data_IF_414064508529
#
_entry.id   IF_414064508529
#
_cell.length_a   1.000
_cell.length_b   1.000
_cell.length_c   1.000
_cell.angle_alpha   90.00
_cell.angle_beta   90.00
_cell.angle_gamma   90.00
#
_symmetry.space_group_name_H-M   'P 1'
#
loop_
_entity.id
_entity.type
_entity.pdbx_description
1 polymer ?
#
# COMPACT_ATOMS: atom_id res chain seq x y z
N UNK A 1 0.53 22.65 9.48
CA UNK A 1 1.25 22.77 8.69
C UNK A 1 1.85 21.63 7.54
N UNK A 2 1.63 22.36 6.39
CA UNK A 2 1.97 21.03 5.03
C UNK A 2 3.55 21.29 5.73
N UNK A 3 3.79 19.84 5.15
CA UNK A 3 5.96 19.18 4.97
C UNK A 3 6.54 20.41 3.97
N UNK A 4 5.95 20.33 3.12
CA UNK A 4 6.73 22.16 2.33
C UNK A 4 7.18 22.70 3.26
N UNK A 5 5.78 23.50 3.92
CA UNK A 5 6.44 24.54 5.41
C UNK A 5 7.88 24.67 6.14
N UNK A 6 7.45 23.34 6.75
CA UNK A 6 8.61 22.90 7.45
C UNK A 6 9.87 22.34 7.63
N UNK A 7 10.24 21.79 5.75
CA UNK A 7 11.54 21.36 5.08
C UNK A 7 12.39 22.96 4.77
N UNK A 8 11.19 24.11 4.16
CA UNK A 8 11.84 24.96 3.99
C UNK A 8 12.07 26.16 5.00
N UNK A 9 11.50 25.47 6.27
CA UNK A 9 11.98 26.58 7.83
C UNK A 9 13.39 25.62 7.84
N UNK A 10 13.38 24.54 7.42
CA UNK A 10 14.88 23.45 8.19
C UNK A 10 15.78 23.99 7.12
N UNK A 11 15.52 24.13 5.84
CA UNK A 11 16.45 24.55 4.94
C UNK A 11 16.85 26.04 5.41
N UNK A 12 16.02 26.87 5.68
CA UNK A 12 16.61 28.00 5.61
C UNK A 12 17.10 28.06 6.88
N UNK A 13 17.19 27.26 8.10
CA UNK A 13 17.58 27.67 9.98
C UNK A 13 18.70 26.93 9.29
N UNK A 14 19.32 25.94 8.59
CA UNK A 14 20.74 25.17 7.99
C UNK A 14 21.35 26.62 7.01
N UNK A 15 20.43 27.02 6.07
CA UNK A 15 21.23 28.13 5.62
C UNK A 15 21.89 29.58 5.77
N UNK A 16 21.06 29.88 7.12
CA UNK A 16 21.27 30.63 8.17
C UNK A 16 22.73 30.33 8.77
N UNK A 17 22.84 29.20 9.49
CA UNK A 17 23.60 28.59 10.20
C UNK A 17 25.04 28.34 9.52
N UNK A 18 25.33 27.90 7.96
CA UNK A 18 26.01 27.65 7.18
C UNK A 18 26.96 29.11 6.57
N UNK A 19 25.77 30.13 6.55
CA UNK A 19 26.38 31.62 6.55
C UNK A 19 27.22 31.93 7.69
N UNK A 20 26.20 32.22 8.69
CA UNK A 20 26.88 32.89 10.44
C UNK A 20 28.07 32.28 10.39
N UNK A 21 28.55 30.72 10.55
CA UNK A 21 29.58 30.20 10.24
C UNK A 21 31.04 30.69 9.36
N UNK A 22 30.37 30.85 8.26
CA UNK A 22 31.14 31.03 7.04
C UNK A 22 31.72 32.66 7.30
N UNK A 23 30.63 33.56 7.46
CA UNK A 23 30.82 35.05 7.92
C UNK A 23 32.29 34.56 9.17
N UNK A 24 31.77 34.14 10.25
CA UNK A 24 32.63 34.41 10.99
C UNK A 24 33.90 33.69 11.26
N UNK A 25 34.37 32.88 10.18
CA UNK A 25 35.45 32.35 9.86
C UNK A 25 36.20 33.05 8.90
N UNK A 26 35.63 34.17 8.09
CA UNK A 26 36.25 34.77 7.27
C UNK A 26 36.58 36.00 7.83
N UNK A 27 35.96 36.86 9.08
CA UNK A 27 36.08 37.50 10.11
C UNK A 27 37.31 36.90 10.93
N UNK A 28 37.39 36.46 11.45
CA UNK A 28 39.04 35.81 12.32
C UNK A 28 39.99 36.08 11.51
N UNK A 29 39.68 35.30 9.67
CA UNK A 29 41.14 34.82 9.31
C UNK A 29 41.42 36.41 8.87
N UNK A 30 40.71 37.53 8.64
CA UNK A 30 41.09 38.69 8.39
C UNK A 30 41.80 39.41 9.21
N UNK A 31 41.17 39.59 10.57
CA UNK A 31 41.62 39.67 11.39
C UNK A 31 42.79 38.85 12.34
N UNK A 32 43.39 37.80 12.15
CA UNK A 32 44.30 37.25 12.09
C UNK A 32 45.81 38.03 11.48
N UNK A 33 45.27 37.44 10.25
CA UNK A 33 45.85 38.04 8.58
C UNK A 33 46.64 39.46 8.95
N UNK A 34 45.86 40.36 9.26
CA UNK A 34 46.17 41.83 9.72
C UNK A 34 46.92 42.36 11.28
N UNK A 35 46.88 41.04 12.53
CA UNK A 35 47.70 41.09 13.20
C UNK A 35 49.16 40.40 13.54
N UNK A 36 49.07 39.75 12.08
CA UNK A 36 50.55 39.23 11.88
C UNK A 36 51.42 40.08 10.84
N UNK A 37 50.80 40.88 9.89
CA UNK A 37 51.02 41.90 8.69
C UNK A 37 51.42 43.35 8.84
N UNK A 38 51.88 43.86 10.36
CA UNK A 38 51.74 44.74 10.49
C UNK A 38 52.94 45.68 9.96
N UNK A 39 54.28 45.46 9.10
CA UNK A 39 54.93 46.28 8.22
C UNK A 39 53.72 46.80 7.18
N UNK A 40 52.73 46.35 6.27
CA UNK A 40 52.22 47.17 5.34
C UNK A 40 51.23 48.10 5.26
N UNK A 41 50.73 48.46 6.25
CA UNK A 41 49.38 48.29 6.93
C UNK A 41 48.45 49.57 6.44
N UNK A 42 49.27 50.90 6.30
CA UNK A 42 48.81 51.88 5.85
C UNK A 42 48.33 52.05 4.19
N UNK A 43 48.81 51.28 3.54
CA UNK A 43 48.06 51.06 2.44
C UNK A 43 46.88 49.76 2.34
N UNK A 44 46.56 48.86 2.95
CA UNK A 44 45.76 47.66 3.19
C UNK A 44 44.46 48.05 3.97
N UNK A 45 44.27 49.40 4.57
CA UNK A 45 43.10 49.11 5.56
C UNK A 45 41.71 49.49 4.23
N UNK A 46 42.23 50.12 3.53
CA UNK A 46 40.75 50.74 2.44
C UNK A 46 40.60 49.04 1.68
N UNK A 47 41.65 48.37 1.03
CA UNK A 47 41.32 47.10 0.50
C UNK A 47 40.33 45.76 1.34
N UNK A 48 40.74 46.17 2.40
CA UNK A 48 39.67 45.07 3.42
C UNK A 48 38.64 45.46 3.81
N UNK A 49 38.27 46.81 3.47
CA UNK A 49 36.82 47.55 4.06
C UNK A 49 36.22 46.94 3.14
N UNK A 50 36.95 47.38 1.66
CA UNK A 50 36.46 47.49 0.34
C UNK A 50 35.76 45.41 -0.26
N UNK A 51 36.52 44.83 0.53
CA UNK A 51 36.47 43.22 0.76
C UNK A 51 35.54 42.71 1.40
N UNK A 52 35.16 42.93 2.66
CA UNK A 52 34.28 42.82 3.03
C UNK A 52 33.18 43.40 3.19
N UNK A 53 33.03 44.34 2.67
CA UNK A 53 31.73 44.67 2.12
C UNK A 53 31.01 44.18 1.17
N UNK A 54 31.91 44.07 0.24
CA UNK A 54 31.49 43.03 -1.06
C UNK A 54 31.19 41.75 -0.66
N UNK A 55 31.49 41.18 0.27
CA UNK A 55 31.47 39.80 0.65
C UNK A 55 30.02 39.74 1.85
N UNK A 56 29.84 41.04 2.32
CA UNK A 56 28.36 41.41 2.81
C UNK A 56 27.50 41.61 2.00
N UNK A 57 27.56 42.47 0.96
CA UNK A 57 26.70 42.76 -0.09
C UNK A 57 26.23 41.48 -1.08
N UNK A 58 27.25 40.84 -0.93
CA UNK A 58 27.20 39.43 -1.79
C UNK A 58 25.99 38.07 -0.80
N UNK A 59 26.44 38.06 -0.04
CA UNK A 59 25.68 36.90 0.89
C UNK A 59 24.43 36.82 0.83
N UNK A 60 24.03 38.00 0.96
CA UNK A 60 21.98 37.72 1.17
C UNK A 60 21.62 37.18 -0.32
N UNK A 61 22.41 37.55 -1.72
CA UNK A 61 22.07 37.20 -2.74
C UNK A 61 22.28 35.24 -2.95
N UNK A 62 23.61 34.85 -2.68
CA UNK A 62 23.75 33.67 -2.38
C UNK A 62 22.37 32.79 -1.51
N UNK A 63 21.74 33.13 -0.51
CA UNK A 63 20.55 32.70 -0.13
C UNK A 63 19.37 32.82 -0.74
N UNK A 64 19.07 34.17 -1.07
CA UNK A 64 17.98 34.12 -2.15
C UNK A 64 18.09 33.35 -2.97
N UNK A 65 18.86 32.70 -3.89
CA UNK A 65 19.55 31.97 -4.56
C UNK A 65 19.21 30.18 -4.77
N UNK A 66 19.89 30.17 -3.20
CA UNK A 66 19.99 29.04 -2.80
C UNK A 66 18.64 28.73 -2.28
N UNK A 67 17.52 29.41 -1.50
CA UNK A 67 16.23 29.66 -0.68
C UNK A 67 15.42 28.98 -2.51
N UNK A 68 15.73 29.82 -3.60
CA UNK A 68 15.15 29.46 -4.44
C UNK A 68 14.88 28.65 -5.08
N UNK A 69 16.25 27.80 -4.91
CA UNK A 69 16.71 26.73 -5.46
C UNK A 69 15.57 25.31 -5.29
N UNK A 70 15.82 25.44 -3.55
CA UNK A 70 15.56 24.77 -2.40
C UNK A 70 14.10 24.25 -2.63
N UNK A 71 13.52 25.77 -2.90
CA UNK A 71 11.80 25.50 -3.06
C UNK A 71 11.84 25.06 -4.13
N UNK A 72 12.02 25.09 -5.30
CA UNK A 72 11.70 24.38 -6.54
C UNK A 72 11.87 23.00 -6.60
N UNK A 73 12.96 22.52 -5.68
CA UNK A 73 13.44 21.38 -6.49
C UNK A 73 12.42 20.11 -5.04
N UNK A 74 12.28 20.97 -4.11
CA UNK A 74 11.10 20.14 -3.12
C UNK A 74 9.49 20.62 -3.90
N UNK A 75 9.39 21.43 -4.78
CA UNK A 75 7.82 21.19 -5.35
C UNK A 75 7.74 20.44 -6.23
N UNK A 76 9.10 19.86 -7.08
CA UNK A 76 9.16 19.27 -7.98
C UNK A 76 9.25 17.66 -7.22
N UNK A 77 10.14 17.19 -6.52
CA UNK A 77 9.81 16.04 -6.15
C UNK A 77 8.61 15.69 -4.87
N UNK A 78 8.19 16.98 -4.96
CA UNK A 78 6.93 16.08 -4.03
C UNK A 78 5.23 16.42 -4.91
N UNK A 79 5.47 16.74 -6.15
CA UNK A 79 5.02 16.44 -7.69
C UNK A 79 3.80 15.48 -7.46
N UNK A 80 5.06 13.92 -8.07
CA UNK A 80 4.59 12.55 -8.53
C UNK A 80 4.16 12.01 -7.13
N UNK A 81 4.87 12.04 -6.06
CA UNK A 81 4.19 11.49 -4.82
C UNK A 81 2.25 12.43 -4.32
N UNK A 82 2.43 13.08 -4.71
CA UNK A 82 0.69 14.11 -4.21
C UNK A 82 0.03 13.22 -5.53
N UNK A 83 0.45 13.03 -6.38
CA UNK A 83 -0.63 12.02 -8.01
C UNK A 83 -0.66 10.68 -7.20
N UNK A 84 0.27 10.18 -6.70
CA UNK A 84 0.12 8.84 -6.41
C UNK A 84 -0.64 9.21 -5.46
N UNK A 85 -0.81 9.96 -4.13
CA UNK A 85 -1.25 9.69 -3.23
C UNK A 85 -2.99 9.88 -3.36
N UNK A 86 -3.40 10.51 -4.59
CA UNK A 86 -4.63 10.97 -5.19
C UNK A 86 -4.97 9.81 -5.83
N UNK A 87 -4.34 8.95 -6.23
CA UNK A 87 -5.08 7.23 -7.11
C UNK A 87 -4.91 6.65 -6.18
N UNK A 88 -4.27 6.61 -4.83
CA UNK A 88 -4.43 5.58 -4.07
C UNK A 88 -5.75 5.58 -3.26
N UNK A 89 -6.22 6.67 -3.18
CA UNK A 89 -7.49 7.24 -2.43
C UNK A 89 -8.65 7.28 -3.28
N UNK A 90 -8.30 6.95 -4.72
CA UNK A 90 -9.75 6.55 -5.58
C UNK A 90 -9.79 5.40 -5.67
N UNK A 91 -8.45 4.41 -5.59
CA UNK A 91 -8.81 2.63 -5.34
C UNK A 91 -9.70 2.14 -4.27
N UNK A 92 -10.68 1.32 -4.27
CA UNK A 92 -11.59 0.86 -3.53
C UNK A 92 -11.83 -0.09 -3.89
N UNK A 93 -12.45 -0.89 -3.31
CA UNK A 93 -12.69 -2.96 -3.39
C UNK A 93 -13.56 -3.39 -4.53
N UNK A 94 -14.18 -1.86 -5.26
CA UNK A 94 -15.21 -2.82 -6.61
C UNK A 94 -13.79 -2.30 -7.84
N UNK A 95 -13.05 -1.89 -7.54
CA UNK A 95 -12.52 -1.00 -8.87
C UNK A 95 -11.03 -1.58 -8.19
N UNK A 96 -10.56 -2.88 -7.56
CA UNK A 96 -8.97 -3.57 -7.42
C UNK A 96 -8.25 -3.57 -8.82
N UNK A 97 -8.47 -3.03 -10.29
CA UNK A 97 -8.16 -3.85 -11.22
C UNK A 97 -7.13 -2.25 -11.51
N UNK A 98 -7.66 -0.96 -11.11
CA UNK A 98 -6.89 -0.04 -11.54
C UNK A 98 -5.13 -0.25 -10.83
N UNK A 99 -4.50 0.22 -11.57
CA UNK A 99 -3.27 0.27 -11.26
C UNK A 99 -2.13 2.08 -11.20
N UNK A 100 -1.79 2.07 -10.53
CA UNK A 100 -0.67 3.37 -10.25
C UNK A 100 -0.17 3.21 -11.16
N UNK A 101 0.42 4.48 -11.95
CA UNK A 101 0.97 4.78 -13.33
C UNK A 101 2.47 4.72 -13.00
N UNK A 102 3.12 3.53 -13.06
CA UNK A 102 4.80 3.63 -12.59
C UNK A 102 5.37 4.03 -13.88
N UNK A 103 6.74 5.10 -13.38
CA UNK A 103 7.49 5.57 -14.35
C UNK A 103 9.23 4.81 -15.06
N UNK A 104 9.42 4.99 -15.74
CA UNK A 104 10.70 4.53 -16.20
C UNK A 104 11.98 4.94 -15.54
N UNK A 105 11.98 5.94 -14.93
CA UNK A 105 12.94 6.29 -13.77
C UNK A 105 12.85 5.29 -12.86
N UNK A 106 13.41 4.12 -11.88
CA UNK A 106 13.76 3.79 -11.22
C UNK A 106 13.82 4.31 -9.72
N UNK A 107 13.23 5.26 -9.43
CA UNK A 107 13.47 6.15 -8.18
C UNK A 107 12.59 5.35 -7.11
N UNK A 108 12.55 6.30 -5.68
CA UNK A 108 12.05 5.72 -4.70
C UNK A 108 10.50 5.53 -4.61
N UNK A 109 10.69 6.55 -5.47
CA UNK A 109 8.55 6.63 -5.70
C UNK A 109 8.42 5.64 -6.91
N UNK A 110 9.08 5.31 -8.10
CA UNK A 110 8.59 4.03 -8.34
C UNK A 110 8.32 2.76 -8.33
N UNK A 111 9.43 2.47 -7.36
CA UNK A 111 9.58 1.24 -6.21
C UNK A 111 8.58 1.34 -5.08
N UNK A 112 8.00 2.41 -4.51
CA UNK A 112 6.91 2.31 -3.63
C UNK A 112 5.45 2.28 -4.51
N UNK A 113 5.14 2.61 -5.84
CA UNK A 113 4.20 1.99 -6.61
C UNK A 113 4.50 0.27 -7.09
N UNK A 114 5.18 0.44 -7.27
CA UNK A 114 5.15 -1.25 -7.86
C UNK A 114 4.87 -2.02 -6.77
N UNK A 115 5.72 -1.58 -5.43
CA UNK A 115 4.84 -2.44 -4.23
C UNK A 115 3.70 -2.19 -3.71
N UNK A 116 2.84 -1.37 -4.12
CA UNK A 116 1.75 -1.09 -4.41
C UNK A 116 1.17 -2.20 -5.10
N UNK A 117 1.32 -1.90 -6.20
CA UNK A 117 0.59 -2.61 -7.39
C UNK A 117 0.53 -4.24 -7.13
N UNK A 118 1.89 -4.72 -6.73
CA UNK A 118 1.68 -5.83 -6.33
C UNK A 118 1.18 -6.21 -5.00
N UNK A 119 0.63 -5.31 -3.88
CA UNK A 119 -0.70 -5.73 -3.10
C UNK A 119 -1.93 -5.77 -3.58
N UNK A 120 -1.64 -4.76 -4.50
CA UNK A 120 -3.40 -4.89 -5.01
C UNK A 120 -3.74 -6.02 -5.85
N UNK A 121 -2.87 -6.42 -7.03
CA UNK A 121 -2.12 -7.24 -7.58
C UNK A 121 -3.21 -8.82 -6.39
N UNK A 122 -2.56 -9.02 -5.13
CA UNK A 122 -2.73 -10.01 -4.05
C UNK A 122 -4.15 -10.01 -3.87
N UNK A 123 -4.55 -8.72 -3.46
CA UNK A 123 -5.83 -8.21 -3.03
C UNK A 123 -6.61 -8.37 -4.40
N UNK A 124 -6.69 -8.39 -5.30
CA UNK A 124 -7.62 -9.00 -6.51
C UNK A 124 -7.78 -10.13 -6.84
N UNK A 125 -6.38 -11.14 -6.70
CA UNK A 125 -6.94 -12.52 -6.60
C UNK A 125 -7.43 -12.91 -5.38
N UNK A 126 -7.26 -12.29 -4.39
CA UNK A 126 -7.86 -13.18 -3.34
C UNK A 126 -9.11 -12.84 -3.04
N UNK A 127 -9.85 -11.81 -3.39
CA UNK A 127 -11.40 -11.17 -3.77
C UNK A 127 -11.72 -12.28 -4.47
N UNK A 128 -11.41 -12.23 -5.91
CA UNK A 128 -11.49 -13.40 -6.92
C UNK A 128 -11.82 -14.52 -6.58
N UNK A 129 -11.20 -15.27 -5.60
CA UNK A 129 -11.50 -16.37 -5.25
C UNK A 129 -12.51 -16.33 -3.47
N UNK A 130 -12.55 -15.57 -3.28
CA UNK A 130 -13.71 -15.43 -2.04
C UNK A 130 -15.20 -15.22 -3.02
N UNK A 131 -15.21 -14.73 -4.23
CA UNK A 131 -16.58 -14.07 -4.64
C UNK A 131 -16.57 -15.41 -5.62
N UNK A 132 -15.76 -16.78 -5.83
CA UNK A 132 -16.31 -17.54 -6.48
C UNK A 132 -16.80 -18.96 -5.85
N UNK A 133 -15.33 -19.28 -4.97
CA UNK A 133 -16.24 -19.90 -3.60
C UNK A 133 -17.54 -19.55 -2.86
N UNK A 134 -17.58 -18.14 -2.97
CA UNK A 134 -19.13 -17.63 -2.32
C UNK A 134 -20.09 -18.21 -2.84
N UNK A 135 -20.00 -17.98 -4.77
CA UNK A 135 -20.78 -18.52 -5.37
C UNK A 135 -21.10 -19.76 -5.89
N UNK A 136 -20.02 -20.60 -5.55
CA UNK A 136 -19.93 -22.39 -5.77
C UNK A 136 -20.90 -22.71 -4.42
N UNK A 137 -20.74 -22.35 -2.81
CA UNK A 137 -20.91 -22.45 -2.07
C UNK A 137 -22.78 -22.80 -1.90
N UNK A 138 -23.13 -21.05 -2.64
CA UNK A 138 -24.61 -20.97 -2.91
C UNK A 138 -25.01 -21.80 -3.43
N UNK A 139 -24.44 -22.06 -4.18
CA UNK A 139 -25.09 -23.22 -5.63
C UNK A 139 -25.26 -24.58 -5.25
N UNK A 140 -24.18 -24.79 -4.79
CA UNK A 140 -24.11 -26.46 -3.96
C UNK A 140 -25.31 -26.90 -2.75
N UNK A 141 -25.53 -25.59 -1.78
CA UNK A 141 -25.75 -25.86 -0.95
C UNK A 141 -27.77 -25.47 -1.61
N UNK A 142 -28.23 -25.21 -2.44
CA UNK A 142 -28.95 -24.68 -3.18
C UNK A 142 -29.54 -25.95 -3.26
N UNK A 143 -28.80 -26.71 -4.31
CA UNK A 143 -29.64 -28.11 -4.99
C UNK A 143 -29.57 -28.91 -3.60
N UNK A 144 -29.20 -29.67 -3.08
CA UNK A 144 -30.09 -30.37 -1.74
C UNK A 144 -30.82 -29.79 -1.07
N UNK A 145 -31.23 -28.45 -0.83
CA UNK A 145 -32.05 -27.62 -0.11
C UNK A 145 -33.48 -27.59 -1.19
N UNK A 146 -33.45 -27.53 -2.43
CA UNK A 146 -34.78 -27.49 -3.27
C UNK A 146 -35.27 -28.83 -3.70
N UNK A 147 -34.04 -29.76 -3.68
CA UNK A 147 -34.57 -31.36 -3.40
C UNK A 147 -35.48 -31.49 -2.07
N UNK A 148 -34.62 -31.51 -0.87
CA UNK A 148 -34.99 -31.89 0.26
C UNK A 148 -36.39 -31.29 0.24
N UNK A 149 -37.05 -29.82 0.23
CA UNK A 149 -37.90 -29.17 0.16
C UNK A 149 -39.23 -29.77 -0.71
N UNK A 150 -39.04 -30.36 -2.19
CA UNK A 150 -39.74 -30.69 -3.21
C UNK A 150 -40.54 -32.42 -2.73
N UNK A 151 -39.45 -32.92 -2.21
CA UNK A 151 -39.69 -34.37 -1.68
C UNK A 151 -40.80 -34.13 -0.16
N UNK A 152 -40.38 -33.39 0.58
CA UNK A 152 -41.51 -32.82 1.67
C UNK A 152 -42.93 -32.36 0.48
N UNK A 153 -43.05 -31.50 -0.01
CA UNK A 153 -43.76 -31.12 -0.20
C UNK A 153 -45.09 -32.32 -1.03
N UNK A 154 -44.10 -32.91 -1.98
CA UNK A 154 -44.68 -34.21 -2.11
C UNK A 154 -45.08 -35.31 -1.25
N UNK A 155 -44.60 -35.19 -0.28
CA UNK A 155 -45.10 -36.09 0.77
C UNK A 155 -46.03 -35.35 1.33
N UNK A 156 -45.98 -34.47 1.44
CA UNK A 156 -47.08 -33.97 2.15
C UNK A 156 -48.65 -33.59 1.80
N UNK A 157 -48.43 -33.62 -0.11
CA UNK A 157 -49.89 -33.76 -0.81
C UNK A 157 -50.73 -34.46 -0.41
N UNK A 158 -50.73 -35.78 -0.08
CA UNK A 158 -51.72 -36.46 0.48
C UNK A 158 -51.84 -37.61 1.44
N UNK A 159 -52.61 -37.59 1.80
CA UNK A 159 -51.84 -38.91 2.96
C UNK A 159 -51.42 -40.28 2.46
N UNK A 160 -50.72 -40.60 3.19
CA UNK A 160 -49.73 -42.07 2.75
C UNK A 160 -49.61 -42.93 4.23
N UNK A 161 -49.00 -44.14 3.59
CA UNK A 161 -48.90 -45.07 4.94
C UNK A 161 -47.70 -44.59 5.80
N UNK A 162 -47.34 -44.74 6.91
CA UNK A 162 -46.92 -44.91 7.43
C UNK A 162 -45.57 -45.25 7.67
N UNK A 163 -44.88 -46.24 7.17
CA UNK A 163 -43.79 -46.94 6.04
C UNK A 163 -43.50 -46.17 4.79
N UNK A 164 -43.98 -45.21 3.90
CA UNK A 164 -43.91 -44.02 3.00
C UNK A 164 -43.78 -43.39 3.82
N UNK A 165 -44.01 -42.64 4.81
CA UNK A 165 -44.02 -41.56 4.85
C UNK A 165 -42.01 -41.84 6.36
N UNK A 166 -41.97 -43.11 6.79
CA UNK A 166 -40.68 -43.86 7.11
C UNK A 166 -39.48 -43.59 6.17
N UNK A 167 -39.86 -44.07 5.16
CA UNK A 167 -38.87 -44.00 4.16
C UNK A 167 -38.27 -42.69 3.68
N UNK A 168 -39.51 -41.60 3.87
CA UNK A 168 -39.04 -40.30 3.23
C UNK A 168 -38.20 -39.91 4.07
N UNK A 169 -38.23 -39.72 5.69
CA UNK A 169 -37.95 -39.40 6.75
C UNK A 169 -36.20 -39.93 7.16
N UNK A 170 -35.86 -41.06 6.50
CA UNK A 170 -34.58 -41.87 6.05
C UNK A 170 -33.60 -41.37 5.02
N UNK A 171 -34.77 -40.97 3.91
CA UNK A 171 -33.87 -39.89 2.48
C UNK A 171 -33.83 -39.00 2.81
N UNK A 172 -34.84 -38.37 4.20
CA UNK A 172 -34.36 -36.84 4.42
C UNK A 172 -33.24 -36.86 5.64
N UNK A 173 -32.85 -37.88 6.35
CA UNK A 173 -31.97 -37.78 7.28
C UNK A 173 -30.57 -38.27 6.30
N UNK A 174 -30.81 -38.81 5.11
CA UNK A 174 -29.08 -39.09 4.42
C UNK A 174 -28.70 -37.36 3.70
N UNK A 175 -29.64 -37.15 3.32
CA UNK A 175 -29.61 -35.19 2.36
C UNK A 175 -29.27 -34.54 3.53
N UNK A 176 -29.75 -34.43 4.33
CA UNK A 176 -29.29 -33.47 5.73
C UNK A 176 -27.92 -34.07 5.82
N UNK A 177 -27.19 -35.19 6.57
CA UNK A 177 -26.03 -35.73 6.49
C UNK A 177 -25.37 -35.39 5.38
N UNK A 178 -25.57 -35.37 3.95
CA UNK A 178 -24.86 -34.72 2.91
C UNK A 178 -24.23 -33.49 2.75
N UNK A 179 -25.67 -32.65 3.11
CA UNK A 179 -24.94 -31.35 3.40
C UNK A 179 -24.60 -31.09 4.62
N UNK A 180 -24.43 -31.42 5.68
CA UNK A 180 -23.45 -31.09 7.12
C UNK A 180 -21.87 -31.61 6.53
N UNK A 181 -21.64 -32.64 6.02
CA UNK A 181 -20.69 -32.94 5.34
C UNK A 181 -19.82 -31.60 4.37
N UNK A 182 -20.77 -31.52 2.94
CA UNK A 182 -20.42 -30.29 2.67
C UNK A 182 -19.61 -29.12 3.11
N UNK A 183 -21.22 -28.64 4.48
CA UNK A 183 -20.56 -27.36 4.89
C UNK A 183 -19.35 -28.00 5.60
N UNK A 184 -18.58 -29.12 6.06
CA UNK A 184 -17.34 -29.22 7.06
C UNK A 184 -16.58 -29.15 5.87
N UNK A 185 -17.04 -29.46 4.91
CA UNK A 185 -15.54 -29.65 3.17
C UNK A 185 -15.36 -27.77 2.68
N UNK A 186 -16.81 -27.36 3.12
CA UNK A 186 -16.25 -25.88 3.39
C UNK A 186 -15.64 -25.29 3.92
N UNK A 187 -15.90 -25.16 5.13
CA UNK A 187 -15.19 -24.69 6.50
C UNK A 187 -13.50 -24.92 6.22
N UNK A 188 -13.41 -26.31 6.44
CA UNK A 188 -12.39 -26.91 5.58
C UNK A 188 -11.22 -26.23 4.59
N UNK A 189 -11.80 -25.81 3.82
CA UNK A 189 -11.19 -24.76 2.73
C UNK A 189 -11.54 -23.75 2.97
N UNK A 190 -12.05 -23.11 3.74
CA UNK A 190 -12.17 -21.30 4.24
C UNK A 190 -10.83 -21.18 5.31
N UNK A 191 -10.73 -22.53 6.34
CA UNK A 191 -9.53 -22.29 7.05
C UNK A 191 -8.02 -22.71 6.30
N UNK A 192 -8.00 -22.97 5.22
CA UNK A 192 -6.71 -23.11 5.12
C UNK A 192 -6.23 -24.90 5.32
N UNK A 193 -6.94 -25.31 6.28
CA UNK A 193 -6.74 -26.71 6.45
C UNK A 193 -6.61 -27.70 5.72
N UNK A 194 -6.02 -28.02 4.33
CA UNK A 194 -5.58 -28.90 3.41
C UNK A 194 -5.12 -30.42 4.11
N UNK A 195 -5.22 -30.32 5.34
CA UNK A 195 -4.93 -31.83 5.60
C UNK A 195 -6.12 -33.05 5.90
N UNK A 196 -7.03 -32.38 5.40
CA UNK A 196 -8.65 -33.12 5.49
C UNK A 196 -8.61 -33.85 4.28
N UNK A 197 -8.38 -33.12 3.22
CA UNK A 197 -8.96 -33.32 1.85
C UNK A 197 -8.35 -34.63 1.20
N UNK A 198 -6.69 -34.77 1.86
CA UNK A 198 -6.56 -36.29 1.43
C UNK A 198 -6.78 -37.63 2.11
N UNK A 199 -7.48 -37.63 3.50
CA UNK A 199 -8.43 -38.85 4.24
C UNK A 199 -9.50 -38.65 3.38
N UNK A 200 -9.78 -37.97 2.57
CA UNK A 200 -11.30 -38.01 1.80
C UNK A 200 -10.96 -38.59 0.47
N UNK A 201 -10.22 -37.85 -0.45
CA UNK A 201 -9.99 -38.47 -1.62
C UNK A 201 -9.54 -40.07 -1.73
N UNK A 202 -8.60 -40.77 -0.72
CA UNK A 202 -8.55 -41.97 -0.46
C UNK A 202 -9.44 -42.70 -0.58
N UNK A 203 -10.39 -42.51 -0.22
CA UNK A 203 -11.80 -43.24 0.24
C UNK A 203 -12.62 -43.14 -0.86
N UNK A 204 -12.63 -42.97 -1.78
CA UNK A 204 -13.24 -42.70 -3.00
C UNK A 204 -12.30 -43.10 -4.53
N UNK A 205 -12.20 -44.74 -4.50
CA UNK A 205 -12.22 -45.42 -5.63
C UNK A 205 -12.56 -46.72 -5.01
N UNK A 206 -13.61 -47.25 -6.33
CA UNK A 206 -13.49 -48.76 -6.81
C UNK A 206 -13.39 -48.23 -7.75
N UNK A 207 -12.94 -49.13 -9.18
CA UNK A 207 -12.66 -48.97 -10.47
C UNK A 207 -14.11 -49.59 -11.70
N UNK A 208 -14.28 -48.36 -12.07
CA UNK A 208 -15.06 -48.82 -13.59
C UNK A 208 -14.13 -49.18 -14.60
N UNK A 209 -14.49 -50.90 -14.40
CA UNK A 209 -13.79 -51.76 -15.35
C UNK A 209 -15.08 -51.36 -16.59
N UNK A 210 -14.60 -50.86 -17.56
CA UNK A 210 -15.30 -51.21 -19.15
C UNK A 210 -14.09 -51.41 -19.78
#
# INVERSE_FOLDING_TARGET
MPIKVKLLLWYLLIQSLILAGFNYALYINVEHNLRENISGVIQTHEAIEHFLNTVWLLSPFSIVLSSFGGYFLIGRYFKPLKAMLHNMQTINAKELSQRIVTHENDDEINRLATAFNAMLERLEYSFTAIKAFNTQASHELRTPLTIMRGEIEIALRRERSNEEYRRILEVQLEEIQALQTLIENLLSLAEGNTSLSHKYFSKMHPPFSI
#
